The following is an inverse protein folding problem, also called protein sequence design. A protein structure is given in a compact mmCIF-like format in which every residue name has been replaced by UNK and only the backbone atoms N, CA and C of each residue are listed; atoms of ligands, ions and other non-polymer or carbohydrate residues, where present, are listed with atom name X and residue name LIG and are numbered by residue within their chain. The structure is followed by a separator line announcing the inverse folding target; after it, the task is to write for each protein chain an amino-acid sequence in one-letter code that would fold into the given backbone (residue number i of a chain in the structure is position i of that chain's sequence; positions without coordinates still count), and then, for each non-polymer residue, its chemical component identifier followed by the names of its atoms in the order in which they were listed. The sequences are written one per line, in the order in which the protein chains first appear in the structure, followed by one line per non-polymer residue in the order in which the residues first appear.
data_IF_794304598700
#
_entry.id   IF_794304598700
#
_cell.length_a   1.000
_cell.length_b   1.000
_cell.length_c   1.000
_cell.angle_alpha   90.00
_cell.angle_beta   90.00
_cell.angle_gamma   90.00
#
_symmetry.space_group_name_H-M   'P 1'
#
loop_
_entity.id
_entity.type
_entity.pdbx_description
1 polymer ?
#
# COMPACT_ATOMS: atom_id res chain seq x y z
N UNK A 1 18.48 -0.47 -0.38
CA UNK A 1 17.03 -1.57 -0.60
C UNK A 1 15.81 -0.77 -0.48
N UNK A 2 14.86 -1.16 -0.97
CA UNK A 2 13.47 -0.37 -1.58
C UNK A 2 12.84 -0.30 -0.32
N UNK A 3 12.32 0.06 0.72
CA UNK A 3 11.84 0.37 2.08
C UNK A 3 9.87 -0.34 1.89
N UNK A 4 9.29 -1.47 2.12
CA UNK A 4 8.12 -1.37 1.59
C UNK A 4 6.92 -1.71 2.81
N UNK A 5 6.19 -0.71 2.72
CA UNK A 5 5.07 -0.32 3.56
C UNK A 5 3.94 -1.61 3.14
N UNK A 6 3.31 -2.12 4.01
CA UNK A 6 2.09 -2.92 3.42
C UNK A 6 0.98 -2.30 4.46
N UNK A 7 -0.16 -2.08 3.86
CA UNK A 7 -1.12 -0.85 4.67
C UNK A 7 -2.17 -1.42 4.13
N UNK A 8 -3.41 -2.37 4.90
CA UNK A 8 -4.70 -2.67 4.50
C UNK A 8 -5.25 -2.72 5.53
N UNK A 9 -7.05 -2.23 5.42
CA UNK A 9 -7.96 -1.98 6.11
C UNK A 9 -7.92 -3.43 7.36
N UNK A 10 -7.77 -4.80 6.22
CA UNK A 10 -7.95 -6.09 6.96
C UNK A 10 -6.46 -6.53 7.17
N UNK A 11 -6.32 -6.88 8.10
CA UNK A 11 -5.25 -7.73 8.67
C UNK A 11 -4.62 -8.73 7.43
N UNK A 12 -5.41 -9.70 7.28
CA UNK A 12 -5.51 -11.02 6.85
C UNK A 12 -4.71 -10.93 4.87
N UNK A 13 -5.35 -9.55 4.53
CA UNK A 13 -5.04 -8.78 3.40
C UNK A 13 -3.40 -8.31 3.42
N UNK A 14 -2.79 -8.03 4.76
CA UNK A 14 -1.69 -6.93 5.01
C UNK A 14 -0.69 -8.39 4.98
N UNK A 15 -0.94 -9.39 5.63
CA UNK A 15 -0.21 -10.54 5.99
C UNK A 15 -0.23 -11.65 4.58
N UNK A 16 -1.23 -11.41 3.70
CA UNK A 16 -0.88 -12.10 2.28
C UNK A 16 0.05 -11.37 1.78
N UNK A 17 -0.33 -10.12 1.35
CA UNK A 17 0.68 -8.65 0.73
C UNK A 17 2.20 -9.17 0.92
N UNK A 18 2.40 -9.15 2.63
CA UNK A 18 3.70 -8.91 2.99
C UNK A 18 4.11 -10.38 2.54
N UNK A 19 3.54 -11.48 2.44
CA UNK A 19 4.21 -13.32 2.13
C UNK A 19 4.55 -13.08 0.53
N UNK A 20 3.82 -12.43 0.09
CA UNK A 20 4.15 -12.68 -1.27
C UNK A 20 5.33 -11.56 -1.81
N UNK A 21 5.36 -10.61 -1.21
CA UNK A 21 6.46 -10.07 -1.25
C UNK A 21 7.86 -9.98 -0.48
N UNK A 22 7.88 -10.66 0.23
CA UNK A 22 9.29 -11.42 1.07
C UNK A 22 9.54 -12.36 0.19
N UNK A 23 8.74 -13.44 -0.51
CA UNK A 23 8.62 -14.33 -1.27
C UNK A 23 9.61 -14.11 -2.79
N UNK A 24 9.30 -13.00 -2.91
CA UNK A 24 9.84 -12.65 -4.35
C UNK A 24 11.29 -11.71 -4.34
N UNK A 25 11.65 -11.74 -2.61
CA UNK A 25 12.58 -10.53 -2.27
C UNK A 25 12.77 -9.29 -2.00
N UNK A 26 11.38 -9.08 -1.90
CA UNK A 26 11.44 -7.67 -1.08
C UNK A 26 11.18 -7.51 -0.06
N UNK A 27 11.65 -6.17 0.53
CA UNK A 27 12.05 -6.04 2.10
C UNK A 27 10.78 -5.34 2.77
N UNK A 28 9.87 -6.00 3.54
CA UNK A 28 8.86 -5.77 3.89
C UNK A 28 8.94 -5.01 5.48
N UNK A 29 8.99 -3.68 6.10
CA UNK A 29 9.16 -2.91 7.01
C UNK A 29 8.41 -2.43 7.97
N UNK A 30 7.23 -2.83 7.61
CA UNK A 30 6.10 -2.25 8.36
C UNK A 30 4.41 -2.88 7.49
N UNK A 31 3.33 -3.30 8.25
CA UNK A 31 2.31 -3.92 8.14
C UNK A 31 1.71 -2.88 9.12
N UNK A 32 0.48 -2.38 8.45
CA UNK A 32 -0.21 -1.22 9.10
C UNK A 32 -1.64 -1.82 8.26
N UNK A 33 -3.03 -1.73 9.49
CA UNK A 33 -4.19 -1.42 9.33
C UNK A 33 -4.80 -0.34 9.01
N UNK A 34 -4.43 1.02 9.17
CA UNK A 34 -4.94 2.19 9.30
C UNK A 34 -3.99 3.32 8.24
N UNK A 35 -4.31 4.32 7.31
CA UNK A 35 -3.58 5.33 6.80
C UNK A 35 -2.30 5.85 7.85
N UNK A 36 -3.03 6.25 8.98
CA UNK A 36 -2.17 6.86 10.04
C UNK A 36 -1.25 6.20 10.21
N UNK A 37 -0.83 4.84 10.59
CA UNK A 37 -0.14 3.47 10.81
C UNK A 37 0.81 3.75 9.71
N UNK A 38 0.27 3.52 8.77
CA UNK A 38 1.17 3.84 7.56
C UNK A 38 2.20 4.90 7.59
N UNK A 39 1.56 6.31 7.56
CA UNK A 39 2.16 7.79 7.01
C UNK A 39 3.07 7.48 8.60
N UNK A 40 2.78 7.22 9.87
CA UNK A 40 3.89 7.05 10.86
C UNK A 40 5.11 6.39 10.43
N UNK A 41 4.77 5.15 9.94
CA UNK A 41 5.91 4.19 9.60
C UNK A 41 6.54 4.95 8.46
N UNK A 42 5.84 5.52 7.53
CA UNK A 42 6.58 6.62 6.51
C UNK A 42 7.97 7.48 6.86
N UNK A 43 7.49 8.24 8.30
CA UNK A 43 7.92 9.30 9.08
C UNK A 43 9.37 9.12 9.50
N UNK A 44 9.43 7.80 9.87
CA UNK A 44 10.69 7.48 10.20
C UNK A 44 11.44 6.07 9.17
N UNK A 45 10.94 6.85 8.09
CA UNK A 45 11.91 5.85 6.88
C UNK A 45 12.07 7.16 5.56
N UNK A 46 13.37 7.42 4.59
CA UNK A 46 14.07 7.96 3.54
C UNK A 46 13.04 7.98 2.63
N UNK A 47 12.14 7.34 2.40
CA UNK A 47 11.62 7.20 1.14
C UNK A 47 11.28 5.28 0.92
N UNK A 48 10.36 5.32 0.03
CA UNK A 48 9.94 3.62 -0.65
C UNK A 48 8.90 3.62 -1.18
N UNK A 49 8.14 2.31 -1.07
CA UNK A 49 6.90 2.20 -1.39
C UNK A 49 5.93 1.83 -0.52
N UNK A 50 4.11 1.99 -0.73
CA UNK A 50 3.23 1.77 0.36
C UNK A 50 2.57 1.30 -0.84
N UNK A 51 2.48 -0.02 -0.26
CA UNK A 51 1.47 -1.09 -1.22
C UNK A 51 0.19 -1.14 -0.16
N UNK A 52 -0.82 -0.61 -0.36
CA UNK A 52 -1.98 -0.20 0.02
C UNK A 52 -3.37 -0.47 -0.36
N UNK A 53 -4.23 -1.18 0.39
CA UNK A 53 -5.42 -1.40 0.01
C UNK A 53 -6.26 0.19 -0.93
N UNK A 54 -7.41 0.19 -0.84
CA UNK A 54 -8.28 1.27 -1.42
C UNK A 54 -8.91 2.47 -0.63
N UNK A 55 -9.24 1.21 0.90
CA UNK A 55 -10.10 2.19 2.02
C UNK A 55 -9.34 1.83 3.22
N UNK A 56 -9.12 2.81 4.16
CA UNK A 56 -9.29 2.52 5.61
C UNK A 56 -9.88 3.02 6.25
N UNK A 57 -10.16 3.04 7.71
CA UNK A 57 -11.17 3.26 8.54
C UNK A 57 -11.25 5.10 8.79
N UNK A 58 -10.04 5.05 8.60
CA UNK A 58 -9.55 6.79 8.87
C UNK A 58 -9.36 7.32 7.59
N UNK A 59 -8.81 7.50 6.52
CA UNK A 59 -9.08 7.85 5.37
C UNK A 59 -9.18 6.72 4.13
N UNK A 60 -9.10 7.45 3.29
CA UNK A 60 -9.19 6.43 1.64
C UNK A 60 -7.36 6.29 1.07
N UNK A 61 -7.22 5.97 0.01
CA UNK A 61 -5.63 5.68 -0.38
C UNK A 61 -5.60 7.04 -1.32
N UNK A 62 -6.28 7.88 -1.18
CA UNK A 62 -6.35 9.27 -2.38
C UNK A 62 -5.58 10.12 -1.23
N UNK A 63 -5.96 9.83 -0.07
CA UNK A 63 -5.63 11.40 1.24
C UNK A 63 -4.21 10.63 1.63
N UNK A 64 -4.42 9.21 1.86
CA UNK A 64 -2.86 8.60 2.36
C UNK A 64 -1.72 9.29 1.27
N UNK A 65 -2.07 8.99 -0.19
CA UNK A 65 -1.28 9.05 -0.84
C UNK A 65 -1.03 10.54 -0.53
N UNK A 66 -1.58 11.73 -0.92
CA UNK A 66 -1.35 12.71 -0.61
C UNK A 66 -0.61 13.39 0.44
N UNK A 67 -0.40 12.46 1.77
CA UNK A 67 0.50 13.19 2.87
C UNK A 67 1.47 12.10 3.21
N UNK A 68 1.30 11.20 2.10
CA UNK A 68 3.10 10.70 2.06
C UNK A 68 4.00 11.59 1.61
N UNK A 69 5.24 11.51 2.13
CA UNK A 69 6.51 11.85 1.76
C UNK A 69 6.46 11.79 0.03
N UNK A 70 7.20 13.39 -0.25
CA UNK A 70 7.54 12.76 -1.81
C UNK A 70 8.93 11.97 -2.72
N UNK A 71 9.19 11.06 -1.71
CA UNK A 71 10.00 9.82 -1.78
C UNK A 71 9.31 8.95 -1.54
N UNK A 72 8.27 9.14 -1.49
CA UNK A 72 7.48 7.58 -1.45
C UNK A 72 6.22 7.66 -2.54
N UNK A 73 6.32 6.42 -3.29
CA UNK A 73 5.48 5.97 -4.25
C UNK A 73 4.21 5.26 -3.45
N UNK A 74 3.47 4.99 -4.01
CA UNK A 74 2.35 4.19 -3.89
C UNK A 74 1.39 3.59 -4.96
N UNK A 75 1.68 1.84 -4.51
CA UNK A 75 1.39 0.77 -5.13
C UNK A 75 -0.38 0.60 -4.68
N UNK A 76 -1.65 0.55 -5.27
CA UNK A 76 -2.44 0.38 -4.94
C UNK A 76 -2.97 -0.72 -5.54
N UNK A 77 -3.42 -1.91 -4.53
CA UNK A 77 -3.92 -3.01 -5.08
C UNK A 77 -5.51 -2.67 -4.32
N UNK A 78 -6.75 -2.75 -6.09
CA UNK A 78 -8.00 -2.45 -5.58
C UNK A 78 -8.34 -3.21 -6.99
N UNK A 79 -9.53 -3.75 -6.78
CA UNK A 79 -10.59 -4.10 -8.03
C UNK A 79 -10.71 -3.00 -9.17
N UNK A 80 -10.22 -3.64 -10.33
CA UNK A 80 -10.62 -2.52 -11.35
C UNK A 80 -11.94 -1.50 -11.63
N UNK A 81 -12.77 -2.09 -11.23
CA UNK A 81 -14.37 -1.64 -10.95
C UNK A 81 -14.20 -0.32 -10.06
N UNK A 82 -13.52 -0.18 -9.42
CA UNK A 82 -13.63 0.62 -8.19
C UNK A 82 -13.31 2.33 -9.22
N UNK A 83 -12.57 2.15 -9.94
CA UNK A 83 -11.43 3.09 -10.56
C UNK A 83 -12.39 3.80 -11.77
N UNK A 84 -13.53 3.25 -12.34
CA UNK A 84 -13.69 3.93 -13.28
C UNK A 84 -12.86 4.40 -14.83
N UNK A 85 -11.96 3.38 -14.50
CA UNK A 85 -10.70 3.23 -15.48
C UNK A 85 -9.53 3.97 -15.26
N UNK A 86 -9.51 5.45 -14.28
CA UNK A 86 -8.41 6.05 -14.02
C UNK A 86 -7.79 5.55 -12.95
N UNK A 87 -6.53 5.87 -13.14
CA UNK A 87 -5.31 5.95 -11.61
C UNK A 87 -4.74 6.98 -11.70
N UNK A 88 -4.75 7.83 -10.50
CA UNK A 88 -3.51 8.77 -10.32
C UNK A 88 -2.23 8.45 -10.62
N UNK A 89 -1.35 9.51 -11.17
CA UNK A 89 -0.50 9.12 -11.50
C UNK A 89 0.68 8.70 -10.81
N UNK A 90 0.60 9.00 -9.05
CA UNK A 90 1.66 8.55 -8.53
C UNK A 90 1.00 7.14 -7.84
N UNK A 91 0.16 6.57 -8.57
CA UNK A 91 -0.49 5.17 -8.30
C UNK A 91 -0.72 4.43 -9.28
N UNK A 92 0.21 3.30 -9.07
CA UNK A 92 -0.39 1.91 -9.90
C UNK A 92 -1.55 0.75 -9.48
N UNK A 93 -2.15 0.88 -10.23
CA UNK A 93 -3.29 0.31 -9.85
C UNK A 93 -3.17 -1.31 -9.93
N UNK A 94 -3.71 -2.39 -9.28
CA UNK A 94 -3.41 -3.59 -9.52
C UNK A 94 -4.71 -4.36 -8.94
N UNK A 95 -5.24 -5.20 -9.80
CA UNK A 95 -6.61 -6.28 -9.84
C UNK A 95 -6.49 -6.75 -8.42
N UNK A 96 -7.54 -6.76 -7.44
CA UNK A 96 -7.65 -7.72 -6.23
C UNK A 96 -8.70 -8.76 -6.74
N UNK A 97 -8.23 -9.83 -6.03
CA UNK A 97 -7.29 -10.15 -5.14
C UNK A 97 -6.08 -10.70 -6.06
N UNK A 98 -5.18 -10.34 -5.41
CA UNK A 98 -4.09 -11.08 -5.83
C UNK A 98 -3.87 -12.25 -5.16
N UNK A 99 -3.41 -13.44 -6.51
CA UNK A 99 -3.60 -14.83 -5.70
C UNK A 99 -2.39 -15.54 -5.54
N UNK A 100 -2.28 -16.07 -4.80
CA UNK A 100 -1.20 -17.04 -4.48
C UNK A 100 -1.57 -18.24 -4.53
N UNK A 101 -0.64 -19.02 -5.32
CA UNK A 101 -1.10 -20.05 -5.39
C UNK A 101 0.62 -20.80 -5.17
#
# INVERSE_FOLDING_TARGET
MTNIIVAFSKPEDGKNIKSILVRNGFQVVAVCTSGGQALSAADCLNGGIVVSGYRFEDMMYDELCQCLPGDFDMLLISSPARWGGQCPDRVICLPMPLKVH
#
